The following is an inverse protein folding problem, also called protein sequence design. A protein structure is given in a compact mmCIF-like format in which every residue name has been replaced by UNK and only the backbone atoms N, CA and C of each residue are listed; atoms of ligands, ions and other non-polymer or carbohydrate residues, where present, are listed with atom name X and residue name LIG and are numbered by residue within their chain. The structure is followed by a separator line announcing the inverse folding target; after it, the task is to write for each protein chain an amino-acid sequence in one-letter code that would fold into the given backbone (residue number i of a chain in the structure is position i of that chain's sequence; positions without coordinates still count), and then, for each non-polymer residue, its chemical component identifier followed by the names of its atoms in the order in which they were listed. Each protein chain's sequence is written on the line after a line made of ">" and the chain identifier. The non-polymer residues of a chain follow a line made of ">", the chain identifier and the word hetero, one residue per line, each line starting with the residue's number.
data_IF_879700526982
#
_entry.id   IF_879700526982
#
_cell.length_a   1.000
_cell.length_b   1.000
_cell.length_c   1.000
_cell.angle_alpha   90.00
_cell.angle_beta   90.00
_cell.angle_gamma   90.00
#
_symmetry.space_group_name_H-M   'P 1'
#
loop_
_entity.id
_entity.type
_entity.pdbx_description
1 polymer ?
#
# COMPACT_ATOMS: atom_id res chain seq x y z
N UNK A 1 7.57 6.44 2.41
CA UNK A 1 6.37 7.14 1.89
C UNK A 1 6.28 8.62 1.85
N UNK A 2 5.88 9.72 0.41
CA UNK A 2 6.28 10.72 0.35
C UNK A 2 4.69 11.22 0.64
N UNK A 3 4.50 12.46 1.22
CA UNK A 3 2.95 13.24 1.84
C UNK A 3 3.23 14.58 0.67
N UNK A 4 1.82 14.80 0.35
CA UNK A 4 1.77 15.64 -0.78
C UNK A 4 0.25 16.50 -0.63
N UNK A 5 0.52 17.74 -1.53
CA UNK A 5 -0.97 18.47 -1.49
C UNK A 5 -1.26 18.18 -2.88
N UNK A 6 -2.86 17.59 -2.68
CA UNK A 6 -3.29 17.75 -4.49
C UNK A 6 -4.56 18.18 -4.23
N UNK A 7 -4.70 18.98 -5.66
CA UNK A 7 -5.71 20.04 -6.06
C UNK A 7 -7.04 18.87 -6.31
N UNK A 8 -6.56 17.90 -6.32
CA UNK A 8 -8.14 16.80 -7.12
C UNK A 8 -8.52 16.13 -5.88
N UNK A 9 -8.13 16.00 -4.70
CA UNK A 9 -9.09 15.86 -3.55
C UNK A 9 -9.86 16.59 -2.66
N UNK A 10 -10.89 16.21 -2.50
CA UNK A 10 -12.21 17.12 -1.69
C UNK A 10 -11.38 17.26 -0.36
N UNK A 11 -11.58 18.80 0.04
CA UNK A 11 -10.44 18.92 1.49
C UNK A 11 -9.18 19.26 1.29
N UNK A 12 -9.02 20.40 0.35
CA UNK A 12 -7.80 20.92 -0.18
C UNK A 12 -7.55 22.08 0.67
N UNK A 13 -6.41 21.89 1.18
CA UNK A 13 -5.81 23.13 2.21
C UNK A 13 -4.37 23.18 2.32
N UNK A 14 -3.87 24.42 2.04
CA UNK A 14 -2.43 24.84 1.27
C UNK A 14 -1.46 24.10 2.70
N UNK A 15 -1.75 24.23 3.52
CA UNK A 15 -0.89 23.69 5.06
C UNK A 15 -0.71 22.21 5.04
N UNK A 16 -1.79 21.34 4.79
CA UNK A 16 -2.32 20.20 5.29
C UNK A 16 -2.16 19.34 3.71
N UNK A 17 -1.28 17.69 4.13
CA UNK A 17 -1.51 17.24 2.96
C UNK A 17 -2.34 16.46 3.22
N UNK A 18 -3.01 16.33 1.67
CA UNK A 18 -4.66 15.56 1.65
C UNK A 18 -4.36 14.41 0.71
N UNK A 19 -2.95 14.25 0.17
CA UNK A 19 -3.00 12.77 -0.72
C UNK A 19 -1.30 12.46 -0.51
N UNK A 20 -1.05 10.90 -0.75
CA UNK A 20 0.15 9.69 -0.02
C UNK A 20 0.66 9.47 -1.57
N UNK A 21 1.88 9.44 -1.88
CA UNK A 21 2.30 8.79 -2.99
C UNK A 21 2.98 7.43 -1.84
N UNK A 22 2.20 6.79 -3.27
CA UNK A 22 2.81 5.27 -2.55
C UNK A 22 3.56 4.87 -3.96
N UNK A 23 4.55 4.74 -3.60
CA UNK A 23 5.94 4.28 -4.12
C UNK A 23 5.45 2.77 -4.84
N UNK A 24 5.77 2.51 -6.06
CA UNK A 24 5.27 0.98 -6.55
C UNK A 24 6.50 0.36 -6.27
N UNK A 25 6.79 -0.42 -5.82
CA UNK A 25 7.34 -1.24 -5.20
C UNK A 25 7.85 -2.32 -6.80
N UNK A 26 8.89 -2.25 -6.82
CA UNK A 26 9.61 -3.02 -7.78
C UNK A 26 9.68 -4.43 -7.18
N UNK A 27 9.23 -5.26 -6.25
CA UNK A 27 9.53 -6.45 -5.52
C UNK A 27 8.41 -6.61 -4.84
N UNK A 28 8.02 -7.79 -4.26
CA UNK A 28 6.96 -8.18 -2.84
C UNK A 28 7.17 -6.54 -2.07
N UNK A 29 6.76 -6.16 -1.84
CA UNK A 29 6.19 -5.41 -0.70
C UNK A 29 4.99 -5.84 0.64
N UNK A 30 5.23 -5.22 1.87
CA UNK A 30 4.77 -6.03 2.75
C UNK A 30 4.06 -4.34 3.33
N UNK A 31 2.51 -4.60 3.39
CA UNK A 31 1.85 -3.73 4.06
C UNK A 31 1.01 -4.43 5.07
N UNK A 32 0.53 -3.41 5.94
CA UNK A 32 -0.51 -4.21 6.96
C UNK A 32 -1.79 -4.55 6.90
N UNK A 33 -2.06 -5.97 7.16
CA UNK A 33 -3.49 -6.82 6.20
C UNK A 33 -4.61 -5.56 6.50
N UNK A 34 -4.83 -4.46 7.61
CA UNK A 34 -5.78 -3.63 7.87
C UNK A 34 -5.70 -2.49 7.04
N UNK A 35 -4.85 -2.48 5.87
CA UNK A 35 -4.52 -1.49 5.27
C UNK A 35 -5.11 -2.01 3.95
N UNK A 36 -5.87 -0.65 3.14
CA UNK A 36 -6.69 -0.44 2.02
C UNK A 36 -4.94 -0.86 0.85
N UNK A 37 -5.51 -1.79 0.06
CA UNK A 37 -4.87 -2.46 -0.86
C UNK A 37 -4.79 -1.60 -1.62
N UNK A 38 -4.28 -1.30 -2.86
CA UNK A 38 -4.71 -0.52 -4.14
C UNK A 38 -4.83 -1.66 -5.35
N UNK A 39 -5.47 -1.15 -6.78
CA UNK A 39 -5.39 -1.79 -7.89
C UNK A 39 -4.83 -2.09 -8.18
N UNK A 40 -4.31 -3.19 -8.81
CA UNK A 40 -3.28 -3.99 -9.61
C UNK A 40 -1.80 -4.52 -8.30
N UNK A 41 -2.58 -5.06 -7.40
CA UNK A 41 -1.71 -5.81 -6.40
C UNK A 41 -2.40 -6.56 -6.38
N UNK A 42 -1.88 -7.68 -6.31
CA UNK A 42 -2.16 -9.25 -5.53
C UNK A 42 -1.72 -9.90 -4.16
N UNK A 43 -2.25 -9.82 -3.02
CA UNK A 43 -1.63 -10.52 -2.37
C UNK A 43 -1.42 -11.71 -2.45
N UNK A 44 -0.05 -12.42 -2.46
CA UNK A 44 0.75 -13.63 -2.56
C UNK A 44 1.32 -14.46 -1.61
N UNK A 45 0.61 -13.64 -0.33
CA UNK A 45 1.32 -14.48 0.94
C UNK A 45 0.71 -13.55 2.19
N UNK A 46 1.25 -14.09 3.79
CA UNK A 46 0.78 -13.08 4.88
C UNK A 46 1.83 -13.55 5.60
N UNK A 47 2.22 -12.50 6.62
CA UNK A 47 3.25 -12.75 7.36
C UNK A 47 2.84 -12.08 8.80
N UNK A 48 3.76 -12.11 10.10
CA UNK A 48 3.85 -11.11 11.07
C UNK A 48 4.64 -10.27 11.09
N UNK A 49 4.05 -8.89 11.22
CA UNK A 49 5.03 -7.81 11.72
C UNK A 49 4.81 -6.99 12.84
N UNK A 50 5.68 -6.70 13.22
CA UNK A 50 5.62 -5.63 14.44
C UNK A 50 5.34 -4.48 14.69
N UNK A 51 5.68 -4.27 13.13
CA UNK A 51 5.30 -2.64 12.45
C UNK A 51 3.54 -2.70 12.43
N UNK A 52 2.80 -3.33 12.40
CA UNK A 52 1.47 -3.25 12.57
C UNK A 52 0.72 -2.74 13.70
N UNK A 53 -0.25 -2.42 13.72
CA UNK A 53 -0.96 -2.05 15.24
C UNK A 53 -1.89 -3.10 15.92
N UNK A 54 -1.79 -4.17 15.10
CA UNK A 54 -2.58 -5.13 15.98
C UNK A 54 -1.78 -6.22 15.88
N UNK A 55 -0.41 -6.11 15.89
CA UNK A 55 0.50 -7.00 16.09
C UNK A 55 0.47 -8.23 17.13
N UNK A 56 0.10 -9.29 16.87
CA UNK A 56 0.15 -10.58 17.83
C UNK A 56 1.07 -11.85 16.93
N UNK A 57 1.45 -12.36 18.17
CA UNK A 57 2.66 -13.64 17.66
C UNK A 57 2.02 -14.69 16.96
N UNK A 58 0.84 -15.04 16.99
CA UNK A 58 0.21 -15.81 16.20
C UNK A 58 -0.97 -15.16 15.20
N UNK A 59 -0.81 -14.17 14.94
CA UNK A 59 -1.73 -13.49 13.80
C UNK A 59 -0.87 -12.82 12.65
N UNK A 60 -1.88 -13.31 11.70
CA UNK A 60 -1.13 -12.86 10.28
C UNK A 60 -1.91 -11.27 10.37
N UNK A 61 -0.65 -10.48 10.49
CA UNK A 61 -1.02 -9.04 10.59
C UNK A 61 -0.26 -8.10 9.38
N UNK A 62 0.53 -8.98 8.08
CA UNK A 62 0.84 -8.26 7.62
C UNK A 62 0.50 -8.95 6.00
N UNK A 63 0.44 -8.44 5.18
CA UNK A 63 -0.31 -9.17 3.70
C UNK A 63 1.30 -8.91 2.79
N UNK A 64 1.58 -9.57 2.09
CA UNK A 64 2.49 -9.45 1.12
C UNK A 64 2.15 -9.52 0.24
N UNK A 65 2.00 -7.77 -0.57
CA UNK A 65 2.10 -7.41 -2.27
C UNK A 65 2.43 -7.95 -3.00
N UNK A 66 2.22 -8.41 -4.17
CA UNK A 66 3.11 -8.27 -5.33
C UNK A 66 2.36 -7.57 -6.41
N UNK A 67 2.95 -6.82 -6.79
CA UNK A 67 1.93 -6.15 -8.08
C UNK A 67 1.92 -7.10 -9.01
N UNK A 68 0.72 -6.97 -9.71
CA UNK A 68 0.03 -7.84 -10.66
C UNK A 68 0.85 -7.26 -11.94
N UNK A 69 1.80 -7.88 -12.47
CA UNK A 69 2.71 -7.50 -13.85
C UNK A 69 1.73 -7.48 -14.30
N UNK A 70 1.02 -5.83 -14.94
CA UNK A 70 -0.21 -5.59 -16.03
C UNK A 70 1.47 -6.26 -16.81
N UNK A 71 1.18 -7.47 -18.10
CA UNK A 71 1.90 -7.85 -18.90
C UNK A 71 1.60 -6.42 -19.72
N UNK A 72 2.49 -5.63 -20.35
CA UNK A 72 1.98 -4.58 -21.38
C UNK A 72 1.37 -5.61 -22.59
N UNK A 73 0.00 -6.15 -22.49
CA UNK A 73 -0.78 -6.32 -23.96
C UNK A 73 0.09 -5.72 -25.19
N UNK A 74 0.99 -5.56 -25.30
CA UNK A 74 1.36 -5.30 -26.58
C UNK A 74 0.35 -6.16 -27.52
N UNK A 75 -0.62 -5.50 -28.34
CA UNK A 75 -1.00 -4.72 -29.66
C UNK A 75 -2.34 -3.74 -29.39
#
# INVERSE_FOLDING_TARGET
>A
MAHVNSFSCDNWHPSALNAKIIKIPDNVESVCASSPIPDGYVVTGYGNSMSCNNWHPSAKTQSLLERLKVQPTNH
#
